data_IF_183132785832
#
_entry.id   IF_183132785832
#
_cell.length_a   1.000
_cell.length_b   1.000
_cell.length_c   1.000
_cell.angle_alpha   90.00
_cell.angle_beta   90.00
_cell.angle_gamma   90.00
#
_symmetry.space_group_name_H-M   'P 1'
#
loop_
_entity.id
_entity.type
_entity.pdbx_description
1 polymer ?
#
# COMPACT_ATOMS: atom_id res chain seq x y z
N UNK A 1 -35.59 0.30 44.87
CA UNK A 1 -35.87 -0.87 43.65
C UNK A 1 -34.19 0.28 42.73
N UNK A 2 -33.02 0.15 42.69
CA UNK A 2 -31.91 0.29 42.36
C UNK A 2 -31.89 -0.28 40.68
N UNK A 3 -32.33 0.47 39.95
CA UNK A 3 -31.91 -0.23 38.17
C UNK A 3 -31.00 0.23 37.97
N UNK A 4 -29.59 -0.41 37.85
CA UNK A 4 -28.06 -0.73 37.69
C UNK A 4 -28.46 -0.55 35.79
N UNK A 5 -28.42 0.43 35.40
CA UNK A 5 -28.30 1.01 34.09
C UNK A 5 -26.58 0.28 33.36
N UNK A 6 -26.40 -0.80 33.26
CA UNK A 6 -25.40 -1.50 32.59
C UNK A 6 -24.83 -0.64 30.80
N UNK A 7 -24.01 0.31 31.58
CA UNK A 7 -23.29 1.15 30.48
C UNK A 7 -22.14 -0.24 29.48
N UNK A 8 -22.85 -0.80 29.05
CA UNK A 8 -21.85 -1.56 28.67
C UNK A 8 -20.92 -0.85 27.66
N UNK A 9 -19.87 -0.21 27.83
CA UNK A 9 -19.35 -0.13 27.06
C UNK A 9 -18.48 -0.64 25.69
N UNK A 10 -19.04 -0.41 24.73
CA UNK A 10 -18.29 -0.74 23.33
C UNK A 10 -16.65 -0.69 23.68
N UNK A 11 -16.16 -1.02 23.73
CA UNK A 11 -14.95 -0.95 23.36
C UNK A 11 -14.59 -0.95 21.56
N UNK A 12 -14.53 0.31 21.33
CA UNK A 12 -14.65 0.27 19.85
C UNK A 12 -13.26 -0.04 19.29
N UNK A 13 -13.75 -1.43 18.56
CA UNK A 13 -12.23 -1.93 17.84
C UNK A 13 -11.52 -0.37 16.91
N UNK A 14 -10.42 -0.55 17.47
CA UNK A 14 -9.53 0.73 16.21
C UNK A 14 -9.75 0.19 14.88
N UNK A 15 -9.52 1.00 13.90
CA UNK A 15 -10.02 0.62 12.52
C UNK A 15 -8.71 -0.12 12.17
N UNK A 16 -8.25 -0.77 11.20
CA UNK A 16 -6.89 -1.85 10.86
C UNK A 16 -6.76 -1.10 9.40
N UNK A 17 -4.95 -0.76 9.37
CA UNK A 17 -4.65 -0.38 7.99
C UNK A 17 -3.62 -1.36 7.54
N UNK A 18 -3.40 -1.55 6.23
CA UNK A 18 -2.73 -2.50 5.74
C UNK A 18 -1.79 -1.49 5.04
N UNK A 19 -0.54 -1.55 4.97
CA UNK A 19 0.35 -0.52 4.25
C UNK A 19 1.40 -1.65 3.69
N UNK A 20 1.65 -0.99 2.09
CA UNK A 20 3.12 -1.72 1.79
C UNK A 20 3.87 -1.12 1.30
N UNK A 21 4.93 -1.17 1.53
CA UNK A 21 6.06 -0.07 1.38
C UNK A 21 6.54 0.90 2.39
N UNK A 22 6.16 -0.14 3.75
CA UNK A 22 6.25 0.62 5.08
C UNK A 22 7.47 1.62 5.36
N UNK A 23 8.75 0.70 4.77
CA UNK A 23 9.98 1.00 5.62
C UNK A 23 10.86 1.72 4.61
N UNK A 24 10.01 2.57 4.07
CA UNK A 24 10.74 4.01 3.02
C UNK A 24 9.91 4.91 2.61
N UNK A 25 10.09 6.47 2.75
CA UNK A 25 9.60 6.90 2.06
C UNK A 25 8.08 7.95 2.64
N UNK A 26 6.96 7.47 1.06
CA UNK A 26 5.36 7.78 1.19
C UNK A 26 4.78 6.61 2.32
N UNK A 27 5.36 5.71 2.20
CA UNK A 27 4.79 4.83 2.94
C UNK A 27 5.23 4.54 4.13
N UNK A 28 6.04 4.79 4.34
CA UNK A 28 6.61 5.70 6.18
C UNK A 28 5.99 6.00 6.89
N UNK A 29 5.49 7.56 5.77
CA UNK A 29 5.13 8.40 6.29
C UNK A 29 3.68 8.27 6.71
N UNK A 30 2.97 7.50 5.79
CA UNK A 30 1.37 6.68 6.55
C UNK A 30 1.09 6.03 7.21
N UNK A 31 2.50 5.40 7.45
CA UNK A 31 2.23 4.37 8.85
C UNK A 31 2.14 5.24 9.94
N UNK A 32 2.74 5.99 10.08
CA UNK A 32 3.42 6.99 11.30
C UNK A 32 2.16 7.74 11.35
N UNK A 33 1.41 8.33 10.82
CA UNK A 33 0.51 9.28 10.44
C UNK A 33 -1.00 8.65 11.08
N UNK A 34 -0.62 6.67 10.17
CA UNK A 34 -2.24 6.14 10.68
C UNK A 34 -1.75 5.17 11.89
N UNK A 35 -0.77 5.05 12.17
CA UNK A 35 -0.56 4.37 13.43
C UNK A 35 -1.02 5.60 15.00
N UNK A 36 -1.58 6.58 14.79
CA UNK A 36 -2.21 7.66 15.96
C UNK A 36 -3.47 7.24 15.94
N UNK A 37 -4.11 6.36 15.30
CA UNK A 37 -5.65 6.69 15.32
C UNK A 37 -6.06 4.47 15.01
N UNK A 38 -4.93 3.89 14.24
CA UNK A 38 -5.16 2.69 13.24
C UNK A 38 -4.43 1.92 14.02
N UNK A 39 -4.77 0.32 14.19
CA UNK A 39 -3.81 -1.15 14.06
C UNK A 39 -3.29 -1.27 13.03
N UNK A 40 -1.84 -1.59 12.40
CA UNK A 40 -1.33 -1.56 11.57
C UNK A 40 -0.86 -3.31 11.17
N UNK A 41 -0.93 -3.47 9.75
CA UNK A 41 -0.62 -4.43 9.07
C UNK A 41 0.64 -3.70 8.00
N UNK A 42 1.76 -4.18 8.43
CA UNK A 42 3.44 -3.68 7.66
C UNK A 42 4.15 -4.66 7.01
N UNK A 43 3.67 -4.10 5.33
CA UNK A 43 4.46 -5.06 4.04
C UNK A 43 5.48 -4.52 3.51
N UNK A 44 6.89 -5.15 3.65
CA UNK A 44 8.07 -4.82 3.17
C UNK A 44 8.90 -6.15 3.15
N UNK A 45 9.86 -6.23 2.71
CA UNK A 45 10.86 -7.03 2.39
C UNK A 45 11.69 -7.76 3.16
N UNK A 46 12.00 -6.33 3.95
CA UNK A 46 13.15 -6.98 5.03
C UNK A 46 12.72 -6.48 6.53
N UNK A 47 13.17 -7.77 7.15
CA UNK A 47 12.26 -7.89 8.66
C UNK A 47 12.67 -7.30 9.45
N UNK A 48 14.20 -6.81 9.41
CA UNK A 48 14.36 -5.81 10.26
C UNK A 48 13.92 -4.42 10.81
N UNK A 49 13.92 -3.79 9.60
CA UNK A 49 13.56 -2.58 9.42
C UNK A 49 12.01 -2.50 9.56
N UNK A 50 11.37 -3.60 9.43
CA UNK A 50 9.60 -3.65 9.84
C UNK A 50 9.71 -3.79 11.11
N UNK A 51 10.49 -4.70 11.75
CA UNK A 51 10.31 -5.05 13.34
C UNK A 51 10.68 -4.07 14.13
N UNK A 52 11.68 -2.41 13.71
CA UNK A 52 12.15 -1.37 14.44
C UNK A 52 11.34 -0.28 14.33
N UNK A 53 10.44 -0.16 12.80
CA UNK A 53 9.27 0.48 12.90
C UNK A 53 8.26 -0.18 13.91
N UNK A 54 8.04 -1.34 13.83
CA UNK A 54 6.42 -1.65 14.81
C UNK A 54 6.56 -1.24 16.24
N UNK A 55 8.06 -1.31 16.58
CA UNK A 55 8.50 -1.04 18.38
C UNK A 55 8.45 0.15 18.29
N UNK A 56 8.93 1.02 17.77
CA UNK A 56 8.34 2.47 17.59
C UNK A 56 7.20 3.01 17.91
N UNK A 57 6.41 2.78 16.62
CA UNK A 57 4.55 2.88 16.34
C UNK A 57 4.38 2.33 17.64
N UNK A 58 4.26 1.24 17.85
CA UNK A 58 3.58 0.82 19.04
C UNK A 58 3.95 1.39 20.51
N UNK A 59 4.88 1.77 20.72
CA UNK A 59 5.48 2.76 22.11
C UNK A 59 5.15 3.82 21.68
N UNK A 60 5.57 4.47 20.39
CA UNK A 60 4.91 5.74 20.63
C UNK A 60 3.28 6.09 20.64
N UNK A 61 2.14 5.32 20.10
CA UNK A 61 1.02 5.29 19.71
C UNK A 61 -0.02 4.56 20.66
N UNK A 62 0.72 3.01 20.96
CA UNK A 62 0.13 2.30 21.51
C UNK A 62 -0.71 1.30 19.95
N UNK A 63 -0.72 1.57 19.19
CA UNK A 63 -1.17 0.83 18.02
C UNK A 63 -0.60 -0.08 17.88
N UNK A 64 -1.34 -1.79 17.83
CA UNK A 64 -0.94 -3.07 18.22
C UNK A 64 -0.24 -3.38 16.11
N UNK A 65 1.19 -3.34 16.04
CA UNK A 65 1.26 -3.69 14.51
C UNK A 65 1.86 -4.72 14.27
N UNK A 66 1.09 -5.35 13.35
CA UNK A 66 1.96 -6.46 12.61
C UNK A 66 2.80 -6.34 11.80
N UNK A 67 3.88 -7.33 11.40
CA UNK A 67 5.10 -7.05 10.14
C UNK A 67 4.65 -8.68 9.11
N UNK A 68 4.84 -8.14 8.23
CA UNK A 68 4.86 -8.99 7.32
C UNK A 68 6.02 -8.73 5.91
N UNK A 69 7.08 -9.70 6.41
CA UNK A 69 8.38 -9.83 5.42
C UNK A 69 8.16 -10.37 4.26
N UNK A 70 7.47 -9.56 2.74
CA UNK A 70 7.43 -10.45 1.80
C UNK A 70 7.67 -9.74 0.43
N UNK A 71 7.86 -10.30 -0.59
CA UNK A 71 8.53 -9.94 -1.50
C UNK A 71 7.20 -9.64 -2.91
N UNK A 72 6.53 -8.91 -2.85
CA UNK A 72 5.18 -8.48 -3.51
C UNK A 72 5.51 -9.26 -4.79
N UNK A 73 6.37 -9.12 -5.29
CA UNK A 73 6.50 -9.89 -6.90
C UNK A 73 6.24 -11.20 -6.78
N UNK A 74 6.29 -12.00 -5.68
CA UNK A 74 5.80 -13.61 -5.41
C UNK A 74 4.98 -13.88 -5.09
N UNK A 75 4.10 -13.88 -6.42
CA UNK A 75 2.67 -14.26 -6.09
C UNK A 75 2.38 -15.59 -4.93
N UNK A 76 2.69 -16.45 -4.78
CA UNK A 76 3.03 -17.83 -4.27
C UNK A 76 2.89 -17.27 -2.54
N UNK A 77 4.03 -16.78 -2.15
CA UNK A 77 4.64 -16.65 -1.03
C UNK A 77 3.40 -15.21 -0.36
N UNK A 78 3.21 -14.45 -1.59
CA UNK A 78 1.99 -13.20 -1.08
C UNK A 78 0.67 -14.02 -0.74
N UNK A 79 0.49 -14.82 -1.42
CA UNK A 79 -1.38 -15.35 -1.53
C UNK A 79 -1.39 -16.40 0.08
N UNK A 80 -0.01 -17.05 0.25
CA UNK A 80 0.63 -17.63 1.65
C UNK A 80 0.56 -16.42 2.81
N UNK A 81 1.17 -15.45 2.55
CA UNK A 81 1.55 -14.55 3.60
C UNK A 81 0.14 -14.24 4.25
N UNK A 82 -1.13 -13.23 3.12
CA UNK A 82 -1.97 -12.82 3.26
C UNK A 82 -3.07 -13.74 4.21
N UNK A 83 -3.04 -15.25 3.64
CA UNK A 83 -3.89 -16.34 4.01
C UNK A 83 -3.53 -16.17 5.56
N UNK A 84 -2.13 -16.53 5.90
CA UNK A 84 -1.61 -16.51 7.10
C UNK A 84 -2.39 -15.28 8.29
N UNK A 85 -2.47 -14.21 7.49
CA UNK A 85 -2.63 -13.01 8.29
C UNK A 85 -4.48 -12.80 8.80
N UNK A 86 -4.78 -14.31 8.16
CA UNK A 86 -6.63 -14.45 8.71
C UNK A 86 -6.96 -13.30 8.59
N UNK A 87 -7.07 -11.83 8.02
CA UNK A 87 -8.13 -10.91 8.07
C UNK A 87 -9.45 -11.13 7.67
N UNK A 88 -10.26 -10.59 8.69
CA UNK A 88 -11.83 -10.80 8.48
C UNK A 88 -12.32 -9.34 7.28
N UNK A 89 -11.67 -8.53 8.43
CA UNK A 89 -11.91 -7.37 8.38
C UNK A 89 -10.70 -6.02 8.14
N UNK A 90 -10.76 -5.18 7.23
CA UNK A 90 -9.80 -4.30 6.79
C UNK A 90 -10.12 -3.05 6.46
N UNK A 91 -10.17 -1.85 7.37
CA UNK A 91 -10.53 -0.87 7.04
C UNK A 91 -10.22 0.03 5.97
N UNK A 92 -8.63 0.32 5.89
CA UNK A 92 -7.79 0.96 4.95
C UNK A 92 -6.67 0.45 4.60
N UNK A 93 -6.18 -0.10 3.16
CA UNK A 93 -5.10 -0.70 1.87
C UNK A 93 -4.70 0.66 1.50
N UNK A 94 -3.54 0.52 1.74
CA UNK A 94 -2.27 1.49 1.14
C UNK A 94 -1.34 0.74 0.55
N UNK A 95 -1.52 1.13 -1.05
CA UNK A 95 -0.13 0.25 -1.77
C UNK A 95 0.17 1.27 -2.22
N UNK A 96 1.30 1.48 -1.71
CA UNK A 96 2.35 2.17 -1.77
C UNK A 96 3.84 1.90 -1.64
N UNK A 97 4.21 0.83 -1.99
CA UNK A 97 5.16 -0.36 -2.95
C UNK A 97 5.39 0.28 -4.37
N UNK A 98 6.85 0.78 -4.69
CA UNK A 98 7.18 0.63 -6.13
C UNK A 98 7.90 1.09 -6.17
N UNK A 99 9.03 0.72 -7.65
CA UNK A 99 10.03 1.65 -7.92
C UNK A 99 9.68 2.14 -9.12
N UNK A 100 11.19 2.71 -9.67
CA UNK A 100 11.07 4.13 -11.17
C UNK A 100 12.47 3.11 -11.85
N UNK A 101 11.87 3.20 -13.01
CA UNK A 101 13.03 2.62 -14.14
C UNK A 101 12.95 3.99 -14.90
N UNK A 102 14.13 4.86 -15.12
CA UNK A 102 14.32 5.74 -16.48
C UNK A 102 15.41 5.39 -17.43
N UNK A 103 14.77 6.17 -18.27
CA UNK A 103 16.18 5.72 -19.76
C UNK A 103 15.54 5.99 -21.24
N UNK A 104 15.82 6.03 -22.09
CA UNK A 104 15.29 6.28 -23.53
C UNK A 104 15.13 4.71 -23.49
N UNK A 105 14.24 4.25 -24.29
CA UNK A 105 13.46 3.33 -24.81
C UNK A 105 14.37 2.13 -25.21
N UNK A 106 15.22 2.45 -26.28
CA UNK A 106 16.17 1.52 -26.68
C UNK A 106 16.83 1.13 -25.34
N UNK A 107 17.10 1.53 -24.14
CA UNK A 107 17.73 1.24 -23.47
C UNK A 107 17.60 0.49 -22.36
N UNK A 108 16.06 0.20 -22.57
CA UNK A 108 15.59 -0.33 -21.38
C UNK A 108 15.23 -1.99 -21.78
N UNK A 109 15.46 -2.66 -20.47
CA UNK A 109 15.73 -3.99 -21.39
C UNK A 109 14.02 -4.98 -20.72
N UNK A 110 14.47 -6.10 -21.03
CA UNK A 110 12.74 -6.77 -20.96
C UNK A 110 12.60 -7.45 -19.34
N UNK A 111 13.33 -7.38 -18.99
CA UNK A 111 14.08 -7.68 -17.79
C UNK A 111 13.30 -6.28 -16.74
N UNK A 112 14.10 -4.84 -16.97
CA UNK A 112 13.37 -3.56 -16.18
C UNK A 112 11.89 -3.43 -16.32
N UNK A 113 11.22 -3.67 -17.79
CA UNK A 113 9.63 -3.62 -17.84
C UNK A 113 8.99 -4.73 -16.75
N UNK A 114 9.36 -5.90 -16.73
CA UNK A 114 9.21 -6.71 -16.29
C UNK A 114 9.04 -6.55 -14.60
N UNK A 115 9.88 -5.90 -14.27
CA UNK A 115 10.50 -5.67 -12.63
C UNK A 115 9.28 -4.53 -12.19
N UNK A 116 9.26 -3.74 -12.84
CA UNK A 116 8.46 -2.29 -12.95
C UNK A 116 6.70 -2.82 -13.01
N UNK A 117 6.22 -3.56 -13.81
CA UNK A 117 5.23 -3.61 -14.07
C UNK A 117 4.63 -4.89 -13.05
N UNK A 118 5.35 -5.96 -12.35
CA UNK A 118 5.11 -6.83 -11.82
C UNK A 118 5.15 -6.07 -10.53
N UNK A 119 5.91 -5.12 -9.75
CA UNK A 119 5.75 -4.63 -8.57
C UNK A 119 4.83 -3.20 -8.80
N UNK A 120 4.39 -2.34 -9.69
CA UNK A 120 3.58 -1.09 -9.19
C UNK A 120 2.50 -1.48 -10.32
N UNK A 121 2.09 -2.93 -10.59
CA UNK A 121 1.01 -3.06 -11.43
C UNK A 121 0.25 -4.33 -11.01
N UNK A 122 0.67 -5.25 -11.18
CA UNK A 122 0.76 -7.13 -11.37
C UNK A 122 0.54 -6.84 -9.63
N UNK A 123 1.43 -7.02 -8.94
CA UNK A 123 1.56 -7.00 -7.28
C UNK A 123 -0.02 -6.32 -6.49
N UNK A 124 0.54 -4.87 -7.31
CA UNK A 124 -1.01 -4.19 -6.60
C UNK A 124 -2.59 -5.37 -6.99
N UNK A 125 -2.93 -5.11 -8.05
CA UNK A 125 -3.93 -6.07 -8.43
C UNK A 125 -4.33 -7.14 -7.60
N UNK A 126 -2.93 -8.20 -7.66
CA UNK A 126 -3.15 -9.16 -7.04
C UNK A 126 -3.24 -9.46 -5.28
N UNK A 127 -2.47 -8.36 -4.79
CA UNK A 127 -2.52 -7.84 -3.15
C UNK A 127 -3.97 -7.07 -3.15
N UNK A 128 -4.42 -6.45 -3.99
CA UNK A 128 -6.01 -5.79 -3.48
C UNK A 128 -6.83 -7.09 -3.68
N UNK A 129 -6.78 -8.09 -4.92
CA UNK A 129 -7.71 -8.74 -5.01
C UNK A 129 -8.16 -10.08 -3.68
N UNK A 130 -6.69 -10.83 -3.13
CA UNK A 130 -6.85 -10.85 -1.94
C UNK A 130 -7.66 -10.35 -0.82
N UNK A 131 -7.50 -8.95 -0.68
CA UNK A 131 -8.16 -7.84 0.48
C UNK A 131 -9.48 -8.11 0.25
N UNK A 132 -10.06 -8.00 -1.06
CA UNK A 132 -10.96 -7.41 -1.67
C UNK A 132 -12.30 -7.77 -0.04
N UNK A 133 -12.18 -9.32 0.31
CA UNK A 133 -13.26 -9.50 0.88
C UNK A 133 -13.14 -9.16 2.60
N UNK A 134 -12.26 -8.75 2.80
CA UNK A 134 -11.84 -8.61 4.17
C UNK A 134 -12.52 -6.63 4.04
N UNK A 135 -11.91 -6.10 2.95
CA UNK A 135 -12.68 -4.29 2.71
C UNK A 135 -14.20 -4.28 2.37
N UNK A 136 -14.45 -5.50 1.76
CA UNK A 136 -15.96 -5.11 1.79
C UNK A 136 -16.87 -5.12 3.18
N UNK A 137 -16.33 -6.08 3.92
CA UNK A 137 -16.98 -5.88 5.39
C UNK A 137 -16.96 -4.80 6.14
N UNK A 138 -16.18 -3.76 6.43
CA UNK A 138 -15.92 -2.38 6.95
C UNK A 138 -16.58 -1.47 5.57
N UNK A 139 -16.94 -1.84 4.46
CA UNK A 139 -16.82 -0.96 3.56
C UNK A 139 -15.47 0.05 3.69
N UNK A 140 -14.46 -0.20 3.56
CA UNK A 140 -12.88 0.14 3.69
C UNK A 140 -12.90 1.22 2.34
N UNK A 141 -11.41 1.53 2.53
CA UNK A 141 -10.92 2.12 1.36
C UNK A 141 -9.56 1.44 0.73
N UNK A 142 -9.33 1.53 -0.45
CA UNK A 142 -8.20 1.56 -0.79
C UNK A 142 -7.72 3.07 -1.77
N UNK A 143 -6.38 2.85 -1.05
CA UNK A 143 -5.57 3.86 -1.24
C UNK A 143 -4.86 3.47 -2.66
N UNK A 144 -4.87 4.11 -3.55
CA UNK A 144 -3.60 3.93 -4.67
C UNK A 144 -2.43 4.90 -4.58
N UNK A 145 -1.63 4.73 -4.53
CA UNK A 145 -0.19 5.82 -4.47
C UNK A 145 0.44 5.75 -5.89
N UNK A 146 0.08 6.80 -7.00
CA UNK A 146 0.54 6.70 -8.14
C UNK A 146 1.40 7.92 -7.79
N UNK A 147 1.19 8.56 -9.39
CA UNK A 147 2.46 9.78 -9.86
C UNK A 147 1.49 10.54 -10.76
N UNK A 148 2.24 11.63 -11.41
CA UNK A 148 1.76 12.57 -12.07
C UNK A 148 2.04 11.90 -13.43
N UNK A 149 2.99 10.96 -13.41
CA UNK A 149 3.40 9.87 -14.53
C UNK A 149 2.17 8.93 -14.86
N UNK A 150 1.21 8.35 -14.23
CA UNK A 150 0.01 8.64 -14.28
C UNK A 150 -0.96 8.99 -14.95
N UNK A 151 -0.93 10.36 -14.93
CA UNK A 151 -1.84 11.32 -15.91
C UNK A 151 -0.76 11.95 -16.74
N UNK A 152 0.51 12.03 -17.33
CA UNK A 152 1.10 12.91 -18.16
C UNK A 152 2.51 12.04 -18.54
N UNK A 153 2.71 11.65 -20.03
CA UNK A 153 4.08 11.15 -20.31
C UNK A 153 5.23 12.00 -20.51
N UNK A 154 6.57 11.57 -20.17
CA UNK A 154 7.66 12.51 -19.85
C UNK A 154 8.76 11.20 -20.70
N UNK A 155 9.52 12.52 -21.31
CA UNK A 155 10.23 11.51 -22.52
C UNK A 155 10.86 10.94 -21.24
N UNK A 156 11.97 9.98 -21.43
CA UNK A 156 12.71 8.63 -20.84
C UNK A 156 12.13 8.10 -19.60
N UNK A 157 10.88 8.18 -19.51
CA UNK A 157 10.09 8.04 -18.55
C UNK A 157 8.96 6.43 -19.05
N UNK A 158 9.43 6.54 -20.49
CA UNK A 158 7.88 5.66 -20.79
C UNK A 158 7.58 4.37 -20.11
N UNK A 159 8.36 3.33 -19.09
CA UNK A 159 8.17 2.78 -18.57
C UNK A 159 7.50 2.45 -16.92
N UNK A 160 8.02 3.60 -16.65
CA UNK A 160 7.45 4.02 -15.22
C UNK A 160 6.08 4.78 -16.05
N UNK A 161 5.66 5.66 -16.84
CA UNK A 161 4.32 5.91 -17.06
C UNK A 161 3.26 4.80 -17.81
N UNK A 162 3.85 3.72 -18.09
CA UNK A 162 3.18 2.99 -18.53
C UNK A 162 2.53 2.24 -17.12
N UNK A 163 3.27 1.70 -16.16
CA UNK A 163 2.80 1.04 -14.94
C UNK A 163 2.11 1.94 -14.34
N UNK A 164 1.87 3.63 -14.12
CA UNK A 164 1.37 4.30 -13.14
C UNK A 164 0.49 4.67 -13.99
N UNK A 165 -0.02 4.68 -15.51
CA UNK A 165 -1.04 5.07 -16.34
C UNK A 165 -1.81 3.23 -16.35
N UNK A 166 -1.20 2.35 -16.34
CA UNK A 166 -1.98 1.21 -16.12
C UNK A 166 -2.94 1.18 -14.38
N UNK A 167 -2.20 1.70 -13.50
CA UNK A 167 -2.40 1.38 -11.75
C UNK A 167 -3.57 2.32 -11.64
N UNK A 168 -3.62 3.74 -13.33
CA UNK A 168 -4.47 4.40 -13.16
C UNK A 168 -5.96 3.98 -13.43
N UNK A 169 -5.89 2.94 -14.61
CA UNK A 169 -6.51 2.39 -14.89
C UNK A 169 -7.72 1.16 -14.12
N UNK A 170 -6.41 0.26 -13.49
CA UNK A 170 -6.88 -0.30 -12.53
C UNK A 170 -7.99 0.11 -11.40
N UNK A 171 -7.56 1.47 -10.74
CA UNK A 171 -8.26 2.09 -9.68
C UNK A 171 -9.15 2.57 -10.54
N UNK A 172 -9.90 2.94 -11.54
CA UNK A 172 -10.89 3.57 -11.88
C UNK A 172 -11.91 2.68 -12.49
N UNK A 173 -10.91 1.39 -12.88
CA UNK A 173 -12.36 -0.30 -13.06
C UNK A 173 -12.81 -0.81 -11.56
N UNK A 174 -11.54 -0.98 -10.46
CA UNK A 174 -12.17 -1.16 -9.33
C UNK A 174 -13.10 -0.58 -8.45
N UNK A 175 -13.05 0.71 -8.75
CA UNK A 175 -13.77 1.77 -8.27
C UNK A 175 -15.20 1.99 -9.12
N UNK A 176 -15.65 1.45 -9.74
CA UNK A 176 -17.25 1.00 -10.61
C UNK A 176 -17.27 -0.24 -10.11
N UNK A 177 -16.58 -1.53 -10.22
CA UNK A 177 -16.93 -2.77 -9.82
C UNK A 177 -16.94 -2.83 -8.35
N UNK A 178 -16.49 -1.92 -7.46
CA UNK A 178 -16.90 -1.89 -6.10
C UNK A 178 -17.73 -0.58 -5.63
N UNK A 179 -17.92 -0.02 -6.44
CA UNK A 179 -19.26 0.73 -5.85
C UNK A 179 -20.19 0.98 -5.28
N UNK A 180 -20.53 0.97 -4.00
CA UNK A 180 -20.87 1.01 -2.97
C UNK A 180 -20.40 -0.05 -1.92
N UNK A 181 -19.55 -0.50 -2.17
CA UNK A 181 -18.97 -1.65 -1.19
C UNK A 181 -17.71 -1.26 -0.49
N UNK A 182 -16.84 -0.98 -1.69
CA UNK A 182 -15.32 -0.48 -1.31
C UNK A 182 -15.12 0.80 -1.92
N UNK A 183 -14.51 1.52 -1.26
CA UNK A 183 -14.11 2.84 -1.51
C UNK A 183 -12.71 2.66 -2.23
N UNK A 184 -12.11 3.38 -3.44
CA UNK A 184 -11.36 3.45 -4.03
C UNK A 184 -10.50 5.03 -4.73
N UNK A 185 -9.78 5.37 -3.85
CA UNK A 185 -8.74 6.62 -4.06
C UNK A 185 -7.66 6.56 -4.40
N UNK A 186 -7.39 7.51 -5.46
CA UNK A 186 -6.00 7.29 -6.36
C UNK A 186 -5.20 9.13 -5.67
N UNK A 187 -4.15 8.85 -4.80
CA UNK A 187 -2.99 9.64 -4.67
C UNK A 187 -2.51 10.13 -5.93
N UNK A 188 -1.80 11.13 -6.46
CA UNK A 188 -1.05 11.33 -7.42
C UNK A 188 0.36 12.96 -6.80
N UNK A 189 1.17 12.33 -6.24
CA UNK A 189 2.19 12.53 -5.16
C UNK A 189 3.08 13.75 -6.31
N UNK A 190 3.53 15.15 -5.82
CA UNK A 190 4.16 16.10 -6.89
C UNK A 190 5.15 15.28 -6.41
N UNK A 191 6.68 16.18 -6.73
CA UNK A 191 7.89 16.12 -5.63
C UNK A 191 8.11 15.64 -4.44
N UNK A 192 8.19 14.49 -4.18
CA UNK A 192 8.08 14.56 -2.35
C UNK A 192 9.44 13.70 -2.08
N UNK A 193 9.74 14.36 -0.90
CA UNK A 193 11.80 14.13 -0.49
C UNK A 193 11.82 12.58 0.07
N UNK A 194 12.23 12.06 -0.94
CA UNK A 194 12.26 9.98 -0.69
C UNK A 194 13.29 9.67 -1.06
N UNK A 195 13.97 8.22 -0.59
CA UNK A 195 15.20 7.61 -1.10
C UNK A 195 14.63 7.42 -2.50
N UNK A 196 14.18 7.14 -2.91
CA UNK A 196 13.43 7.02 -4.21
C UNK A 196 14.03 8.18 -5.34
N UNK A 197 13.07 9.21 -5.04
CA UNK A 197 13.65 10.43 -5.95
C UNK A 197 15.17 10.79 -5.74
N UNK A 198 15.60 10.56 -4.45
CA UNK A 198 17.22 10.88 -4.40
C UNK A 198 18.08 9.84 -4.94
N UNK A 199 17.83 8.90 -5.61
CA UNK A 199 18.33 7.98 -6.23
C UNK A 199 18.30 8.72 -7.87
N UNK A 200 17.28 8.87 -8.05
CA UNK A 200 16.90 9.37 -8.98
C UNK A 200 17.91 10.62 -9.95
N UNK A 201 18.08 11.51 -8.95
CA UNK A 201 18.72 12.86 -9.07
C UNK A 201 20.35 12.53 -9.19
N UNK A 202 20.56 11.56 -8.36
CA UNK A 202 21.92 11.12 -8.30
C UNK A 202 22.33 10.27 -9.77
N UNK A 203 21.36 9.59 -10.48
CA UNK A 203 21.60 9.07 -12.14
C UNK A 203 21.45 10.06 -13.19
N UNK A 204 21.51 11.25 -12.95
CA UNK A 204 20.82 12.47 -14.00
C UNK A 204 22.55 13.12 -14.20
#
# INVERSE_FOLDING_TARGET
VSTFHNESGRHQRRPLALITGATSGIGLAVARDLAADHDLVLLARTTTDLEELASVLGEETGSRVRTCAVDLTDDEALTVTIGELGLTQLDVLVNSAGIEAAGPLEELSPAQWRSVLDLDLVAVAHLTGLLLPALRETRGLVVMINSGAGLRAWPRQALYCAAKAGLKALADALREEERGRVRVTTIYPGRVDTPMQRRLHRDR
#
